data_IF_076622164826
#
_entry.id   IF_076622164826
#
_cell.length_a   1.000
_cell.length_b   1.000
_cell.length_c   1.000
_cell.angle_alpha   90.00
_cell.angle_beta   90.00
_cell.angle_gamma   90.00
#
_symmetry.space_group_name_H-M   'P 1'
#
loop_
_entity.id
_entity.type
_entity.pdbx_description
1 polymer ?
#
# COMPACT_ATOMS: atom_id res chain seq x y z
N UNK A 1 1.62 -20.29 5.01
CA UNK A 1 1.39 -19.11 5.87
C UNK A 1 0.48 -18.64 4.86
N UNK A 2 -0.82 -18.19 4.69
CA UNK A 2 -1.80 -17.36 4.13
C UNK A 2 -1.43 -15.88 3.51
N UNK A 3 -1.41 -15.57 2.64
CA UNK A 3 -1.11 -14.42 1.90
C UNK A 3 -1.74 -13.29 2.91
N UNK A 4 -1.55 -12.46 3.85
CA UNK A 4 -2.43 -10.99 4.46
C UNK A 4 -3.85 -11.07 3.10
N UNK A 5 -5.09 -10.42 4.18
CA UNK A 5 -5.66 -9.81 2.74
C UNK A 5 -5.84 -8.44 2.43
N UNK A 6 -5.63 -8.54 1.33
CA UNK A 6 -5.12 -7.01 0.59
C UNK A 6 -6.52 -6.13 -0.26
N UNK A 7 -7.46 -5.73 0.81
CA UNK A 7 -8.68 -5.35 -0.20
C UNK A 7 -8.26 -3.90 -0.76
N UNK A 8 -9.01 -3.16 -1.96
CA UNK A 8 -9.27 -1.70 -1.72
C UNK A 8 -8.64 -0.71 -1.06
N UNK A 9 -7.89 0.00 -1.10
CA UNK A 9 -7.29 0.96 -0.06
C UNK A 9 -8.91 2.12 0.07
N UNK A 10 -9.33 2.49 -0.84
CA UNK A 10 -10.74 3.68 -0.65
C UNK A 10 -12.09 2.63 -0.65
N UNK A 11 -13.05 2.76 -0.46
CA UNK A 11 -14.18 2.70 -0.98
C UNK A 11 -14.60 2.80 -2.36
N UNK A 12 -14.94 2.11 -3.09
CA UNK A 12 -15.67 1.79 -4.36
C UNK A 12 -17.14 2.60 -4.19
N UNK A 13 -17.05 3.67 -4.59
CA UNK A 13 -18.87 4.55 -4.50
C UNK A 13 -19.57 3.76 -5.89
N UNK A 14 -20.32 3.00 -5.16
CA UNK A 14 -21.25 2.00 -6.62
C UNK A 14 -21.89 3.40 -7.85
N UNK A 15 -21.38 3.83 -8.35
CA UNK A 15 -22.48 5.41 -8.71
C UNK A 15 -23.07 4.71 -9.96
N UNK A 16 -23.93 4.21 -9.47
CA UNK A 16 -25.51 4.01 -9.89
C UNK A 16 -25.21 2.96 -11.59
N UNK A 17 -24.25 2.84 -12.18
CA UNK A 17 -24.41 2.22 -13.68
C UNK A 17 -23.19 1.38 -13.54
N UNK A 18 -23.47 -0.06 -13.48
CA UNK A 18 -22.82 -1.35 -14.12
C UNK A 18 -21.18 -0.97 -14.91
N UNK A 19 -20.50 -1.18 -14.02
CA UNK A 19 -18.90 -1.73 -14.38
C UNK A 19 -18.99 -3.16 -14.26
N UNK A 20 -19.49 -3.52 -15.79
CA UNK A 20 -20.00 -4.58 -16.42
C UNK A 20 -19.11 -4.88 -16.83
N UNK A 21 -17.87 -4.78 -15.99
CA UNK A 21 -16.80 -5.91 -16.58
C UNK A 21 -15.50 -5.02 -16.77
N UNK A 22 -15.41 -3.66 -16.02
CA UNK A 22 -14.23 -2.79 -15.64
C UNK A 22 -14.02 -3.61 -14.27
N UNK A 23 -12.57 -4.03 -14.41
CA UNK A 23 -11.98 -4.12 -13.16
C UNK A 23 -11.35 -2.94 -12.51
N UNK A 24 -11.70 -2.27 -11.44
CA UNK A 24 -11.90 -1.22 -10.37
C UNK A 24 -10.35 -0.94 -9.87
N UNK A 25 -9.25 -0.81 -10.88
CA UNK A 25 -8.24 -1.21 -10.77
C UNK A 25 -7.71 -0.06 -9.72
N UNK A 26 -8.30 0.49 -8.67
CA UNK A 26 -7.69 1.09 -7.53
C UNK A 26 -6.61 0.57 -7.00
N UNK A 27 -5.99 1.42 -6.15
CA UNK A 27 -4.69 0.71 -5.45
C UNK A 27 -5.25 0.03 -3.97
N UNK A 28 -4.66 -0.58 -3.90
CA UNK A 28 -4.55 -1.97 -2.96
C UNK A 28 -4.33 -1.17 -1.30
N UNK A 29 -4.64 -1.59 -0.02
CA UNK A 29 -4.58 -1.36 1.07
C UNK A 29 -3.17 -1.50 1.12
N UNK A 30 -1.96 -2.46 1.27
CA UNK A 30 -0.90 -2.47 1.00
C UNK A 30 -0.37 -1.32 0.06
N UNK A 31 -0.66 -1.31 -1.54
CA UNK A 31 0.42 0.79 -2.17
C UNK A 31 -0.11 1.28 -1.35
N UNK A 32 -1.56 1.90 -0.46
CA UNK A 32 -1.48 2.82 0.39
C UNK A 32 -1.01 2.91 1.64
N UNK A 33 -0.35 1.61 2.10
CA UNK A 33 0.34 1.55 3.56
C UNK A 33 1.83 1.83 2.91
N UNK A 34 2.32 1.11 1.74
CA UNK A 34 3.36 1.61 1.32
C UNK A 34 4.11 2.82 0.64
N UNK A 35 2.63 3.68 0.28
CA UNK A 35 2.82 5.13 -0.05
C UNK A 35 3.28 5.90 1.45
N UNK A 36 2.17 5.31 2.44
CA UNK A 36 2.76 6.39 3.78
C UNK A 36 3.63 5.97 4.76
N UNK A 37 4.50 4.99 4.26
CA UNK A 37 5.93 4.25 4.82
C UNK A 37 6.41 5.18 3.90
N UNK A 38 6.86 5.01 2.66
CA UNK A 38 7.49 6.24 1.64
C UNK A 38 7.53 7.55 1.58
N UNK A 39 6.73 8.19 1.98
CA UNK A 39 6.13 9.67 2.73
C UNK A 39 7.31 9.96 4.04
N UNK A 40 6.69 8.66 4.94
CA UNK A 40 7.66 9.40 6.09
C UNK A 40 9.23 9.01 5.63
N UNK A 41 10.00 8.07 5.01
CA UNK A 41 11.26 7.90 4.93
C UNK A 41 11.69 8.69 4.08
N UNK A 42 10.81 9.60 3.28
CA UNK A 42 11.45 10.92 2.31
C UNK A 42 11.33 11.96 2.98
N UNK A 43 10.82 12.40 3.92
CA UNK A 43 10.52 12.84 5.04
C UNK A 43 12.01 13.14 5.77
N UNK A 44 12.85 12.31 6.04
CA UNK A 44 14.36 12.37 6.86
C UNK A 44 14.86 12.95 5.67
N UNK A 45 16.10 13.91 5.93
CA UNK A 45 16.83 14.85 5.34
C UNK A 45 17.93 12.97 5.78
N UNK A 46 17.85 12.36 4.36
CA UNK A 46 18.69 11.39 3.99
C UNK A 46 20.12 12.17 4.04
N UNK A 47 20.76 11.25 5.28
CA UNK A 47 22.34 11.15 5.10
C UNK A 47 22.16 10.94 3.73
N UNK A 48 23.43 11.42 3.27
CA UNK A 48 24.04 10.50 1.76
C UNK A 48 23.97 8.75 1.12
N UNK A 49 23.24 8.64 1.12
CA UNK A 49 23.52 7.10 0.25
C UNK A 49 21.99 5.43 0.73
N UNK A 50 21.06 7.02 0.62
CA UNK A 50 19.38 5.36 0.76
C UNK A 50 19.72 5.61 -0.60
N UNK A 51 19.35 4.29 -1.02
CA UNK A 51 19.05 4.06 -2.65
C UNK A 51 17.69 3.71 -2.86
N UNK A 52 16.92 4.49 -3.44
CA UNK A 52 15.21 4.27 -4.01
C UNK A 52 14.78 2.96 -3.35
N UNK A 53 15.67 2.18 -3.80
CA UNK A 53 14.86 0.01 -4.11
C UNK A 53 15.34 -0.11 -2.86
N UNK A 54 15.92 0.27 -1.62
CA UNK A 54 16.28 0.44 -0.28
C UNK A 54 14.65 0.81 0.20
N UNK A 55 14.27 2.05 -0.01
CA UNK A 55 13.12 2.97 0.61
C UNK A 55 12.49 2.23 0.18
N UNK A 56 12.22 2.16 -1.29
CA UNK A 56 10.83 0.69 -1.78
C UNK A 56 10.52 -0.23 -1.20
N UNK A 57 11.81 -1.14 -1.06
CA UNK A 57 11.76 -2.54 -0.22
C UNK A 57 10.55 -2.19 1.41
N UNK A 58 11.82 -1.37 1.72
CA UNK A 58 11.43 -0.82 3.42
C UNK A 58 10.07 -0.87 3.44
N UNK A 59 9.60 0.16 2.89
CA UNK A 59 7.89 0.57 2.51
C UNK A 59 7.26 -0.55 2.42
N UNK A 60 7.33 -1.44 1.47
CA UNK A 60 6.53 -2.70 1.55
C UNK A 60 6.56 -3.43 2.40
N UNK A 61 7.59 -3.51 3.09
CA UNK A 61 7.70 -4.18 4.42
C UNK A 61 6.84 -4.29 5.54
N UNK A 62 6.68 -2.59 5.95
CA UNK A 62 6.00 -1.95 6.26
C UNK A 62 3.97 -2.65 6.27
N UNK A 63 4.08 -2.29 4.94
CA UNK A 63 3.13 -2.68 4.63
C UNK A 63 2.29 -3.93 5.24
N UNK A 64 3.44 -4.80 4.59
CA UNK A 64 2.75 -6.23 5.28
C UNK A 64 2.84 -6.42 6.24
N UNK A 65 3.57 -5.82 7.30
CA UNK A 65 3.56 -5.71 8.89
C UNK A 65 2.03 -5.03 9.35
N UNK A 66 1.75 -4.06 8.75
CA UNK A 66 0.37 -3.70 9.12
C UNK A 66 -0.44 -4.24 8.38
N UNK A 67 -0.76 -5.10 7.45
CA UNK A 67 -1.31 -6.19 6.92
C UNK A 67 -1.56 -6.84 7.81
N UNK A 68 -0.64 -7.54 8.53
CA UNK A 68 -0.59 -9.02 9.27
C UNK A 68 -1.20 -8.40 10.52
N UNK A 69 -0.64 -7.47 10.85
CA UNK A 69 -1.35 -6.66 12.20
C UNK A 69 -2.87 -6.45 12.44
N UNK A 70 -3.48 -6.34 11.41
CA UNK A 70 -4.94 -6.13 11.31
C UNK A 70 -5.53 -7.64 11.58
N UNK A 71 -5.10 -8.32 10.94
CA UNK A 71 -5.84 -10.08 10.99
C UNK A 71 -5.55 -10.36 12.13
N UNK A 72 -4.53 -9.91 13.32
CA UNK A 72 -4.72 -10.48 14.54
C UNK A 72 -5.77 -9.62 15.76
#
# INVERSE_FOLDING_TARGET
MNQPYNPPAFPLHNHGVQTLGTHISGMTLRDYFAAKALQGYMSRQLIDGFDEDVISEMSYKVADAMLKAREA
#
